data_IF_569251614835
#
_entry.id   IF_569251614835
#
_cell.length_a   1.000
_cell.length_b   1.000
_cell.length_c   1.000
_cell.angle_alpha   90.00
_cell.angle_beta   90.00
_cell.angle_gamma   90.00
#
_symmetry.space_group_name_H-M   'P 1'
#
loop_
_entity.id
_entity.type
_entity.pdbx_description
1 polymer ?
#
# COMPACT_ATOMS: atom_id res chain seq x y z
N UNK A 1 10.45 8.59 -13.35
CA UNK A 1 10.95 7.34 -14.16
C UNK A 1 9.67 6.78 -13.07
N UNK A 2 8.76 6.11 -13.41
CA UNK A 2 7.88 4.82 -12.43
C UNK A 2 8.84 3.67 -11.79
N UNK A 3 8.79 3.14 -10.89
CA UNK A 3 9.30 1.89 -10.13
C UNK A 3 8.38 1.02 -11.42
N UNK A 4 9.00 0.24 -11.90
CA UNK A 4 8.36 -1.34 -12.74
C UNK A 4 7.04 -1.97 -11.70
N UNK A 5 7.59 -2.06 -10.90
CA UNK A 5 6.50 -3.00 -9.77
C UNK A 5 4.90 -2.30 -9.37
N UNK A 6 5.38 -0.74 -9.52
CA UNK A 6 3.97 0.46 -9.70
C UNK A 6 3.49 0.07 -11.24
N UNK A 7 3.95 0.22 -12.20
CA UNK A 7 3.44 -0.12 -13.87
C UNK A 7 3.17 -1.47 -13.72
N UNK A 8 3.30 -3.01 -13.10
CA UNK A 8 2.70 -4.30 -12.50
C UNK A 8 1.42 -4.00 -12.28
N UNK A 9 1.65 -3.06 -10.87
CA UNK A 9 -0.09 -3.18 -9.74
C UNK A 9 -0.52 -2.01 -10.45
N UNK A 10 -0.53 -1.02 -11.31
CA UNK A 10 -1.34 -0.40 -11.71
C UNK A 10 -2.67 -0.97 -12.75
N UNK A 11 -1.29 -1.60 -13.42
CA UNK A 11 -2.10 -2.89 -14.72
C UNK A 11 -2.72 -3.52 -14.53
N UNK A 12 -2.78 -4.52 -12.69
CA UNK A 12 -3.12 -5.69 -12.66
C UNK A 12 -4.87 -4.86 -12.10
N UNK A 13 -5.01 -4.24 -11.31
CA UNK A 13 -6.19 -3.29 -10.94
C UNK A 13 -6.83 -2.36 -11.91
N UNK A 14 -6.51 -1.67 -13.51
CA UNK A 14 -6.72 -1.34 -14.29
C UNK A 14 -6.88 0.38 -13.95
N UNK A 15 -5.83 1.10 -12.96
CA UNK A 15 -5.98 2.19 -12.77
C UNK A 15 -5.13 2.99 -13.24
N UNK A 16 -5.42 4.18 -13.71
CA UNK A 16 -4.41 5.49 -14.50
C UNK A 16 -3.96 6.08 -13.67
N UNK A 17 -2.68 6.43 -13.64
CA UNK A 17 -1.76 6.99 -12.67
C UNK A 17 -1.91 8.71 -12.96
N UNK A 18 -2.08 9.54 -12.28
CA UNK A 18 -1.66 10.65 -12.62
C UNK A 18 -0.77 11.59 -11.62
N UNK A 19 0.51 12.22 -11.42
CA UNK A 19 1.21 12.57 -10.81
C UNK A 19 0.68 14.84 -10.66
N UNK A 20 0.36 14.88 -9.54
CA UNK A 20 0.28 16.25 -9.47
C UNK A 20 1.30 17.36 -9.68
N UNK A 21 1.00 18.50 -10.52
CA UNK A 21 1.93 19.13 -11.03
C UNK A 21 2.92 19.46 -9.42
N UNK A 22 3.96 20.22 -9.61
CA UNK A 22 4.79 20.80 -8.74
C UNK A 22 4.12 22.02 -8.36
N UNK A 23 4.59 22.80 -7.52
CA UNK A 23 4.32 24.52 -6.71
C UNK A 23 2.98 24.63 -7.28
N UNK A 24 2.73 26.10 -6.46
CA UNK A 24 1.64 26.68 -6.72
C UNK A 24 0.53 26.49 -7.82
N UNK A 25 1.04 26.52 -8.94
CA UNK A 25 0.48 26.06 -10.32
C UNK A 25 -0.63 24.45 -10.22
N UNK A 26 0.00 23.30 -9.58
CA UNK A 26 -0.91 22.43 -9.05
C UNK A 26 -1.49 22.19 -7.20
N UNK A 27 -1.39 23.34 -7.00
CA UNK A 27 -1.87 23.07 -5.25
C UNK A 27 -3.56 22.94 -5.27
N UNK A 28 -3.91 23.06 -6.51
CA UNK A 28 -5.53 23.34 -6.14
C UNK A 28 -5.93 21.66 -6.40
N UNK A 29 -5.01 20.52 -7.02
CA UNK A 29 -5.02 19.32 -7.03
C UNK A 29 -5.51 18.47 -5.98
N UNK A 30 -4.76 19.30 -4.84
CA UNK A 30 -5.10 18.45 -3.67
C UNK A 30 -5.92 19.38 -2.51
N UNK A 31 -6.94 20.14 -2.84
CA UNK A 31 -7.51 20.71 -2.16
C UNK A 31 -8.53 20.40 -1.25
N UNK A 32 -9.15 19.16 -1.56
CA UNK A 32 -10.41 18.48 -1.50
C UNK A 32 -9.66 16.96 -0.65
N UNK A 33 -8.70 16.62 -0.99
CA UNK A 33 -8.04 15.81 0.34
C UNK A 33 -7.33 16.53 1.14
N UNK A 34 -6.88 17.28 1.06
CA UNK A 34 -6.56 17.93 2.48
C UNK A 34 -7.44 18.81 3.45
N UNK A 35 -8.51 18.99 2.77
CA UNK A 35 -9.78 19.47 3.51
C UNK A 35 -10.34 18.27 4.26
N UNK A 36 -10.70 17.03 3.78
CA UNK A 36 -10.57 15.69 4.12
C UNK A 36 -9.55 15.43 5.56
N UNK A 37 -8.70 15.55 5.34
CA UNK A 37 -7.62 14.72 5.99
C UNK A 37 -8.04 15.71 7.44
N UNK A 38 -8.12 17.15 7.35
CA UNK A 38 -8.07 18.22 8.47
C UNK A 38 -9.16 17.97 8.82
N UNK A 39 -10.47 17.92 8.15
CA UNK A 39 -12.39 17.30 9.01
C UNK A 39 -11.97 16.20 9.88
N UNK A 40 -11.29 14.90 9.06
CA UNK A 40 -11.32 13.59 9.52
C UNK A 40 -10.32 13.76 11.90
N UNK A 41 -9.15 14.95 11.36
CA UNK A 41 -7.86 15.22 12.42
C UNK A 41 -9.01 15.89 13.63
N UNK A 42 -9.85 16.72 12.92
CA UNK A 42 -10.43 17.66 14.04
C UNK A 42 -11.69 17.12 14.87
N UNK A 43 -12.38 15.96 14.07
CA UNK A 43 -13.39 15.45 14.85
C UNK A 43 -13.23 13.78 15.65
N UNK A 44 -11.69 13.48 15.79
CA UNK A 44 -11.98 12.21 15.79
C UNK A 44 -10.45 11.96 16.42
N UNK A 45 -9.50 12.88 16.14
CA UNK A 45 -7.99 12.85 16.57
C UNK A 45 -7.79 13.79 17.69
N UNK A 46 -8.81 14.79 17.96
CA UNK A 46 -8.27 15.88 18.92
C UNK A 46 -9.65 15.85 19.86
N UNK A 47 -9.28 15.60 21.30
CA UNK A 47 -7.61 15.46 21.63
C UNK A 47 -7.51 14.21 20.98
N UNK A 48 -6.20 13.60 21.07
CA UNK A 48 -6.13 12.52 20.06
C UNK A 48 -5.94 11.49 21.69
N UNK A 49 -6.95 10.07 20.85
CA UNK A 49 -7.23 8.72 21.45
C UNK A 49 -6.58 8.60 22.36
N UNK A 50 -6.78 8.43 23.79
CA UNK A 50 -5.97 7.44 24.17
C UNK A 50 -6.38 5.96 24.09
N UNK A 51 -5.57 5.44 23.56
CA UNK A 51 -5.76 3.75 23.76
C UNK A 51 -4.96 2.58 23.84
N UNK A 52 -5.05 1.43 24.27
CA UNK A 52 -4.22 0.49 24.98
C UNK A 52 -3.65 -0.25 23.67
N UNK A 53 -3.86 -0.29 22.58
CA UNK A 53 -3.57 -0.85 21.70
C UNK A 53 -3.62 -0.34 20.11
N UNK A 54 -2.72 -0.77 19.04
CA UNK A 54 -3.31 -0.42 17.89
C UNK A 54 -4.86 -0.94 16.94
N UNK A 55 -4.87 -2.37 17.70
CA UNK A 55 -6.20 -2.74 17.66
C UNK A 55 -6.97 -1.91 17.76
N UNK A 56 -7.49 -1.58 19.03
CA UNK A 56 -8.24 -0.18 19.83
C UNK A 56 -8.78 0.83 18.85
N UNK A 57 -7.31 1.36 18.38
CA UNK A 57 -7.11 2.36 16.88
C UNK A 57 -8.23 2.23 16.15
N UNK A 58 -8.03 1.19 15.13
CA UNK A 58 -8.20 0.34 13.95
C UNK A 58 -9.86 0.64 13.99
N UNK A 59 -10.11 -0.07 15.35
CA UNK A 59 -11.65 -0.54 15.77
C UNK A 59 -12.07 0.97 15.61
N UNK A 60 -11.95 2.12 16.17
CA UNK A 60 -12.21 3.62 15.81
C UNK A 60 -12.16 4.22 14.75
N UNK A 61 -11.01 3.82 13.88
CA UNK A 61 -10.98 4.28 12.96
C UNK A 61 -11.82 3.77 11.89
N UNK A 62 -12.28 2.38 11.90
CA UNK A 62 -13.32 2.13 10.97
C UNK A 62 -15.13 1.95 12.00
N UNK A 63 -15.09 2.83 13.06
CA UNK A 63 -15.96 3.74 13.11
C UNK A 63 -16.69 4.47 12.86
N UNK A 64 -15.66 5.42 12.87
CA UNK A 64 -15.69 6.98 12.32
C UNK A 64 -15.85 6.48 10.72
N UNK A 65 -15.39 5.93 9.85
CA UNK A 65 -15.40 5.81 8.61
C UNK A 65 -16.73 5.65 8.19
N UNK A 66 -17.20 4.47 8.79
CA UNK A 66 -18.66 3.76 8.78
C UNK A 66 -20.00 4.94 9.28
N UNK A 67 -19.13 6.06 10.35
CA UNK A 67 -20.04 7.04 10.35
C UNK A 67 -20.27 8.04 9.44
N UNK A 68 -18.81 8.24 8.90
CA UNK A 68 -18.57 9.12 7.72
C UNK A 68 -20.06 8.89 6.46
N UNK A 69 -20.59 7.60 6.48
CA UNK A 69 -21.49 7.58 5.25
C UNK A 69 -22.69 8.32 5.51
N UNK A 70 -22.94 8.60 6.62
CA UNK A 70 -24.05 9.32 7.32
C UNK A 70 -24.27 10.45 6.69
N UNK A 71 -22.55 11.57 6.44
CA UNK A 71 -22.76 12.65 6.48
C UNK A 71 -23.42 12.97 5.36
N UNK A 72 -23.46 14.38 4.97
CA UNK A 72 -23.56 15.58 4.20
C UNK A 72 -22.38 16.16 3.68
N UNK A 73 -22.05 15.82 2.71
CA UNK A 73 -20.80 17.13 1.99
C UNK A 73 -21.46 18.69 1.37
N UNK A 74 -20.84 19.56 2.12
CA UNK A 74 -21.73 20.84 1.98
C UNK A 74 -23.05 20.80 1.77
N UNK A 75 -23.47 21.35 1.13
CA UNK A 75 -24.75 21.19 0.61
C UNK A 75 -25.12 20.60 0.01
N UNK A 76 -25.00 19.79 -0.50
CA UNK A 76 -25.24 18.62 -1.26
C UNK A 76 -26.36 17.86 -1.09
N UNK A 77 -27.27 17.57 -1.41
CA UNK A 77 -29.04 16.92 -0.81
C UNK A 77 -28.41 15.48 -0.40
N UNK A 78 -27.82 14.56 -0.48
CA UNK A 78 -28.08 13.28 -0.40
C UNK A 78 -26.44 12.70 0.24
N UNK A 79 -26.79 11.73 1.30
CA UNK A 79 -25.36 11.45 1.70
C UNK A 79 -24.15 10.42 1.25
N UNK A 80 -23.06 10.56 2.12
CA UNK A 80 -22.07 9.92 1.12
C UNK A 80 -22.18 8.43 0.55
N UNK A 81 -23.04 7.33 1.49
CA UNK A 81 -23.36 6.12 0.98
C UNK A 81 -24.42 6.38 0.07
N UNK A 82 -25.45 7.31 -0.27
CA UNK A 82 -26.44 7.36 -1.56
C UNK A 82 -25.43 7.75 -2.41
N UNK A 83 -24.20 8.68 -2.55
CA UNK A 83 -23.44 8.95 -3.49
C UNK A 83 -22.97 8.04 -4.17
N UNK A 84 -22.14 7.32 -3.14
CA UNK A 84 -21.42 5.97 -3.05
C UNK A 84 -22.38 4.99 -4.09
N UNK A 85 -23.40 4.48 -3.62
CA UNK A 85 -24.20 3.75 -3.75
C UNK A 85 -24.76 4.10 -5.23
N UNK A 86 -24.84 4.83 -6.01
CA UNK A 86 -24.86 5.35 -7.55
C UNK A 86 -24.42 5.26 -8.05
N UNK A 87 -22.57 5.38 -7.69
CA UNK A 87 -21.13 5.16 -8.38
C UNK A 87 -21.06 3.72 -8.60
N UNK A 88 -21.12 2.56 -6.84
CA UNK A 88 -20.83 1.53 -7.35
C UNK A 88 -21.04 0.56 -8.21
N UNK A 89 -22.14 0.62 -8.84
CA UNK A 89 -22.49 -0.32 -9.63
C UNK A 89 -22.03 0.25 -11.18
N UNK A 90 -21.22 0.86 -11.27
CA UNK A 90 -20.23 1.87 -11.91
C UNK A 90 -19.12 1.55 -12.11
N UNK A 91 -18.66 0.98 -11.03
CA UNK A 91 -17.00 0.68 -10.90
C UNK A 91 -16.64 -0.87 -11.83
N UNK A 92 -15.59 -1.20 -12.09
CA UNK A 92 -15.07 -2.31 -12.83
C UNK A 92 -15.35 -3.51 -11.60
N UNK A 93 -15.28 -4.54 -12.24
CA UNK A 93 -15.16 -5.61 -10.83
C UNK A 93 -13.54 -5.36 -10.70
N UNK A 94 -13.11 -6.16 -9.26
CA UNK A 94 -11.73 -6.37 -8.50
C UNK A 94 -11.46 -7.85 -9.60
N UNK A 95 -10.01 -7.73 -9.76
CA UNK A 95 -9.44 -9.15 -10.63
C UNK A 95 -9.28 -10.34 -9.58
N UNK A 96 -9.52 -11.23 -10.61
CA UNK A 96 -10.03 -12.67 -9.66
C UNK A 96 -8.65 -13.06 -8.94
N UNK A 97 -7.88 -12.49 -9.36
CA UNK A 97 -6.38 -12.88 -8.68
C UNK A 97 -6.18 -11.97 -7.98
N UNK A 98 -5.07 -12.48 -7.00
CA UNK A 98 -4.44 -11.49 -6.09
C UNK A 98 -2.93 -10.78 -6.75
N UNK A 99 -3.35 -9.75 -6.18
CA UNK A 99 -1.64 -9.12 -6.81
C UNK A 99 -1.08 -9.39 -5.73
N UNK A 100 0.37 -10.18 -6.15
CA UNK A 100 1.53 -10.33 -5.54
C UNK A 100 2.11 -9.23 -5.03
N UNK A 101 2.09 -8.63 -3.59
CA UNK A 101 3.13 -7.57 -2.97
C UNK A 101 4.30 -8.26 -2.87
N UNK A 102 4.81 -9.59 -2.86
CA UNK A 102 6.08 -10.36 -2.02
C UNK A 102 7.11 -9.69 -3.37
N UNK A 103 8.55 -9.03 -3.03
CA UNK A 103 9.66 -9.50 -3.77
C UNK A 103 10.13 -10.72 -3.67
N UNK A 104 9.73 -11.01 -5.16
CA UNK A 104 10.80 -12.65 -5.58
C UNK A 104 12.17 -12.06 -5.30
N UNK A 105 13.09 -12.71 -4.98
CA UNK A 105 14.20 -12.63 -5.11
C UNK A 105 15.50 -14.26 -5.52
N UNK A 106 15.76 -13.99 -6.89
CA UNK A 106 16.83 -15.20 -6.96
C UNK A 106 18.08 -15.13 -6.42
N UNK A 107 18.46 -16.52 -5.87
CA UNK A 107 19.61 -16.11 -4.94
C UNK A 107 20.77 -16.40 -5.83
N UNK A 108 21.91 -15.58 -5.85
CA UNK A 108 22.63 -16.01 -6.77
C UNK A 108 24.30 -16.61 -6.12
N UNK A 109 23.68 -18.04 -6.73
CA UNK A 109 25.03 -18.88 -6.03
C UNK A 109 26.62 -18.08 -6.52
N UNK A 110 27.32 -18.26 -5.79
CA UNK A 110 28.65 -17.98 -6.18
C UNK A 110 29.12 -19.22 -5.88
N UNK A 111 29.83 -20.33 -6.93
CA UNK A 111 30.65 -21.37 -6.66
C UNK A 111 31.76 -20.66 -6.14
N UNK A 112 32.13 -21.57 -5.28
CA UNK A 112 34.09 -21.22 -4.75
C UNK A 112 34.36 -22.58 -4.58
N UNK A 113 35.07 -22.97 -5.63
CA UNK A 113 35.78 -24.42 -5.57
C UNK A 113 36.57 -24.33 -4.73
N UNK A 114 36.67 -25.26 -3.37
CA UNK A 114 38.43 -25.42 -2.74
C UNK A 114 38.38 -26.26 -2.89
N UNK A 115 39.02 -27.30 -3.75
CA UNK A 115 40.07 -28.39 -3.99
C UNK A 115 40.66 -28.72 -2.78
N UNK A 116 40.52 -29.32 -1.99
CA UNK A 116 41.95 -29.73 -1.13
C UNK A 116 42.51 -31.16 -1.85
N UNK A 117 43.52 -31.16 -2.25
CA UNK A 117 44.66 -32.15 -2.60
C UNK A 117 44.71 -32.54 -1.31
N UNK A 118 44.44 -33.45 -1.10
CA UNK A 118 45.02 -35.18 0.03
C UNK A 118 46.24 -35.16 -0.70
N UNK A 119 47.73 -35.43 0.67
CA UNK A 119 48.86 -35.63 -0.24
C UNK A 119 48.69 -37.47 0.01
N UNK A 120 49.29 -38.23 -1.17
CA UNK A 120 49.52 -39.42 -0.97
C UNK A 120 51.07 -39.68 -0.07
N UNK A 121 50.59 -40.61 0.98
CA UNK A 121 51.74 -40.91 1.57
C UNK A 121 52.71 -42.27 1.11
N UNK A 122 53.79 -41.79 0.63
CA UNK A 122 54.44 -43.38 0.68
C UNK A 122 54.76 -44.18 1.87
N UNK A 123 54.69 -45.05 1.21
CA UNK A 123 54.94 -45.78 2.62
C UNK A 123 56.78 -46.75 2.67
N UNK A 124 57.87 -46.60 2.54
CA UNK A 124 58.95 -47.33 2.05
C UNK A 124 58.74 -48.33 3.38
N UNK A 125 59.22 -49.61 2.42
CA UNK A 125 59.52 -51.18 3.29
C UNK A 125 61.01 -51.46 3.04
N UNK A 126 61.99 -51.39 4.36
CA UNK A 126 63.31 -51.53 3.98
C UNK A 126 63.60 -52.96 4.07
N UNK A 127 64.39 -53.29 3.21
CA UNK A 127 65.02 -54.35 3.19
C UNK A 127 66.82 -54.15 3.09
#
# INVERSE_FOLDING_TARGET
MEADRWIVFRSHFGIESFYCRPGIEGAHEKGGVEGMIGYFRRNHFVPVPEVSSLTELNEMVEQWDRQDDTRRIGSRPNTVADYYALEQPLLMPLPEEPFETGRVFTPRSIATARSRSAPTATRSRSG
#
